data_IF_452375039657
#
_entry.id   IF_452375039657
#
_cell.length_a   1.000
_cell.length_b   1.000
_cell.length_c   1.000
_cell.angle_alpha   90.00
_cell.angle_beta   90.00
_cell.angle_gamma   90.00
#
_symmetry.space_group_name_H-M   'P 1'
#
loop_
_entity.id
_entity.type
_entity.pdbx_description
1 polymer ?
#
# COMPACT_ATOMS: atom_id res chain seq x y z
N UNK A 1 -6.63 -12.68 6.24
CA UNK A 1 -7.97 -12.49 6.40
C UNK A 1 -8.68 -12.51 5.17
N UNK A 2 -9.64 -12.60 4.74
CA UNK A 2 -10.26 -12.44 3.34
C UNK A 2 -11.21 -11.13 2.83
N UNK A 3 -11.53 -11.20 1.85
CA UNK A 3 -12.73 -9.63 1.19
C UNK A 3 -14.18 -10.42 1.62
N UNK A 4 -14.03 -12.22 1.80
CA UNK A 4 -15.35 -12.55 2.10
C UNK A 4 -15.84 -12.36 3.65
N UNK A 5 -14.73 -12.31 4.38
CA UNK A 5 -15.09 -12.26 6.00
C UNK A 5 -15.79 -11.01 6.27
N UNK A 6 -15.94 -9.77 5.42
CA UNK A 6 -16.53 -8.17 5.29
C UNK A 6 -17.77 -8.32 5.04
N UNK A 7 -18.55 -7.95 5.71
CA UNK A 7 -19.95 -7.74 5.18
C UNK A 7 -20.21 -6.89 3.96
N UNK A 8 -21.06 -7.61 3.05
CA UNK A 8 -21.34 -7.81 2.36
C UNK A 8 -22.79 -6.23 1.81
N UNK A 9 -22.80 -5.64 3.17
CA UNK A 9 -23.87 -4.34 3.07
C UNK A 9 -22.75 -3.43 3.29
N UNK A 10 -21.69 -3.19 3.93
CA UNK A 10 -20.75 -2.25 3.86
C UNK A 10 -19.82 -2.07 2.34
N UNK A 11 -19.90 -2.78 1.50
CA UNK A 11 -19.21 -2.87 0.13
C UNK A 11 -20.73 -2.12 -0.56
N UNK A 12 -22.17 -2.46 -0.44
CA UNK A 12 -23.24 -2.22 -0.80
C UNK A 12 -23.39 -0.68 -0.34
N UNK A 13 -22.50 0.03 0.36
CA UNK A 13 -22.65 1.42 1.16
C UNK A 13 -22.52 2.44 -0.69
N UNK A 14 -21.65 2.40 -1.14
CA UNK A 14 -21.04 2.82 -1.99
C UNK A 14 -21.91 2.70 -3.64
N UNK A 15 -22.36 3.25 -4.16
CA UNK A 15 -23.29 3.79 -5.46
C UNK A 15 -22.35 2.77 -6.45
N UNK A 16 -23.35 2.38 -7.13
CA UNK A 16 -22.77 2.15 -8.35
C UNK A 16 -22.27 2.73 -9.19
N UNK A 17 -22.81 4.11 -9.63
CA UNK A 17 -23.05 5.04 -10.60
C UNK A 17 -21.76 6.22 -9.57
N UNK A 18 -21.09 5.63 -8.39
CA UNK A 18 -20.22 6.72 -8.06
C UNK A 18 -19.01 6.39 -8.35
N UNK A 19 -18.47 7.46 -9.11
CA UNK A 19 -17.05 7.97 -9.84
C UNK A 19 -16.06 7.97 -9.21
N UNK A 20 -15.99 7.60 -8.07
CA UNK A 20 -14.83 6.70 -7.27
C UNK A 20 -15.11 5.69 -7.00
N UNK A 21 -15.85 4.93 -7.23
CA UNK A 21 -16.40 3.48 -6.28
C UNK A 21 -15.46 2.52 -6.41
N UNK A 22 -14.61 2.21 -7.08
CA UNK A 22 -12.97 1.18 -7.14
C UNK A 22 -12.37 1.28 -5.96
N UNK A 23 -11.94 2.88 -5.56
CA UNK A 23 -11.04 3.44 -5.19
C UNK A 23 -11.36 3.58 -3.14
N UNK A 24 -13.00 3.87 -3.43
CA UNK A 24 -13.95 3.98 -1.96
C UNK A 24 -14.09 2.24 -1.71
N UNK A 25 -14.18 1.40 -2.37
CA UNK A 25 -13.78 0.33 -2.18
C UNK A 25 -13.21 -0.43 -1.57
N UNK A 26 -12.09 -0.57 -2.27
CA UNK A 26 -10.72 -0.35 -2.30
C UNK A 26 -10.10 -0.10 -0.12
N UNK A 27 -10.48 1.63 0.10
CA UNK A 27 -10.21 2.28 1.26
C UNK A 27 -11.29 1.56 2.24
N UNK A 28 -12.77 1.23 2.28
CA UNK A 28 -13.36 0.66 3.06
C UNK A 28 -12.71 -0.88 2.94
N UNK A 29 -12.59 -1.80 2.49
CA UNK A 29 -11.73 -3.25 2.48
C UNK A 29 -10.47 -3.31 3.28
N UNK A 30 -9.63 -2.07 3.30
CA UNK A 30 -8.53 -2.01 4.48
C UNK A 30 -9.20 -1.26 5.83
N UNK A 31 -9.44 -0.06 5.74
CA UNK A 31 -10.24 0.36 6.79
C UNK A 31 -11.03 -0.76 7.55
N UNK A 32 -11.91 -1.94 6.82
CA UNK A 32 -12.45 -2.98 7.75
C UNK A 32 -10.93 -4.04 8.62
N UNK A 33 -9.92 -4.41 7.92
CA UNK A 33 -8.49 -4.86 8.36
C UNK A 33 -8.39 -4.45 9.32
N UNK A 34 -8.13 -3.12 9.40
CA UNK A 34 -7.41 -2.44 10.53
C UNK A 34 -8.51 -1.99 12.01
N UNK A 35 -10.08 -2.63 11.03
CA UNK A 35 -10.69 -2.11 12.34
C UNK A 35 -11.78 -2.83 12.43
N UNK A 36 -10.71 -4.57 12.19
CA UNK A 36 -11.54 -5.94 12.36
C UNK A 36 -12.81 -6.40 13.40
N UNK A 37 -12.36 -6.35 14.54
CA UNK A 37 -12.81 -6.16 15.74
C UNK A 37 -14.29 -5.22 15.99
N UNK A 38 -14.13 -3.99 15.51
CA UNK A 38 -15.55 -3.25 15.64
C UNK A 38 -16.49 -3.49 14.54
N UNK A 39 -16.13 -4.70 13.59
CA UNK A 39 -17.22 -5.05 12.49
C UNK A 39 -17.74 -6.53 12.92
N UNK A 40 -16.76 -7.37 13.10
CA UNK A 40 -16.76 -8.59 13.78
C UNK A 40 -17.82 -9.28 14.59
N UNK A 41 -17.32 -8.43 15.53
CA UNK A 41 -18.07 -8.12 16.71
C UNK A 41 -19.89 -7.61 16.46
N UNK A 42 -20.08 -7.33 15.22
CA UNK A 42 -21.39 -6.64 14.86
C UNK A 42 -22.66 -7.43 14.45
N UNK A 43 -24.01 -7.06 14.70
CA UNK A 43 -24.77 -7.87 14.43
C UNK A 43 -25.11 -6.53 12.85
N UNK A 44 -26.11 -7.11 12.25
CA UNK A 44 -26.56 -6.29 11.19
C UNK A 44 -27.63 -4.80 11.31
N UNK A 45 -27.78 -4.36 12.38
CA UNK A 45 -27.68 -3.16 13.20
C UNK A 45 -26.71 -2.51 13.09
N UNK A 46 -25.69 -2.64 13.81
CA UNK A 46 -24.25 -2.27 13.44
C UNK A 46 -23.60 -1.96 12.15
N UNK A 47 -23.62 -3.26 11.20
CA UNK A 47 -23.22 -3.17 9.61
C UNK A 47 -23.88 -2.33 9.08
N UNK A 48 -25.57 -2.10 9.31
CA UNK A 48 -26.13 -1.13 8.57
C UNK A 48 -26.00 0.48 8.91
N UNK A 49 -25.44 0.43 9.98
CA UNK A 49 -24.90 2.12 10.57
C UNK A 49 -23.67 2.32 10.19
N UNK A 50 -22.67 1.32 10.16
CA UNK A 50 -21.54 1.31 9.99
C UNK A 50 -21.16 1.74 8.09
N UNK A 51 -22.41 1.27 7.55
CA UNK A 51 -22.55 1.24 5.76
C UNK A 51 -23.15 2.60 5.48
N UNK A 52 -23.60 3.05 6.63
CA UNK A 52 -24.61 4.57 6.66
C UNK A 52 -23.51 5.86 6.87
N UNK A 53 -22.32 5.80 7.88
CA UNK A 53 -21.24 6.16 8.09
C UNK A 53 -20.68 6.32 6.45
N UNK A 54 -20.47 5.04 6.18
CA UNK A 54 -19.57 5.15 4.98
C UNK A 54 -19.94 5.65 3.76
N UNK A 55 -21.17 5.61 3.59
CA UNK A 55 -22.08 6.22 2.76
C UNK A 55 -21.88 7.77 2.96
N UNK A 56 -21.50 8.33 4.07
CA UNK A 56 -21.78 9.69 4.01
C UNK A 56 -20.43 10.38 3.26
N UNK A 57 -20.93 11.44 2.30
CA UNK A 57 -20.21 12.24 1.45
C UNK A 57 -19.06 13.05 2.56
N UNK A 58 -19.51 13.64 4.22
CA UNK A 58 -18.26 14.14 5.32
C UNK A 58 -17.41 13.01 5.71
N UNK A 59 -17.28 11.63 5.20
CA UNK A 59 -16.60 11.09 5.59
C UNK A 59 -15.34 10.62 4.62
N UNK A 60 -15.54 11.11 3.23
CA UNK A 60 -14.50 10.98 2.43
C UNK A 60 -14.20 12.67 1.69
N UNK A 61 -12.67 12.84 1.78
CA UNK A 61 -11.75 13.95 1.20
C UNK A 61 -11.15 13.65 -0.08
N UNK A 62 -11.43 14.52 -0.83
CA UNK A 62 -11.17 15.10 -2.18
C UNK A 62 -9.62 15.40 -2.21
N UNK A 63 -8.61 14.16 -3.03
CA UNK A 63 -7.32 14.19 -2.76
C UNK A 63 -6.85 14.35 -4.21
N UNK A 64 -6.10 14.67 -4.41
CA UNK A 64 -4.86 14.82 -5.75
C UNK A 64 -4.02 13.65 -5.97
N UNK A 65 -4.35 12.91 -5.82
CA UNK A 65 -3.66 11.40 -6.30
C UNK A 65 -4.56 10.09 -7.20
N UNK A 66 -4.20 9.45 -7.36
CA UNK A 66 -4.73 8.22 -8.06
C UNK A 66 -6.47 7.66 -7.86
N UNK A 67 -6.12 7.65 -6.30
CA UNK A 67 -7.86 7.43 -5.67
C UNK A 67 -8.79 8.46 -5.95
N UNK A 68 -8.29 9.67 -6.43
CA UNK A 68 -9.42 11.12 -6.15
C UNK A 68 -9.85 11.03 -4.94
N UNK A 69 -9.94 10.05 -4.26
CA UNK A 69 -11.07 10.37 -2.82
C UNK A 69 -10.55 9.44 -1.75
N UNK A 70 -10.23 9.90 -0.38
CA UNK A 70 -9.39 9.79 0.78
C UNK A 70 -10.92 9.46 1.98
N UNK A 71 -11.08 8.56 2.28
CA UNK A 71 -11.68 8.02 3.69
C UNK A 71 -11.33 8.98 4.96
N UNK A 72 -12.01 10.06 4.92
CA UNK A 72 -11.56 10.99 6.25
C UNK A 72 -12.43 10.02 7.37
N UNK A 73 -11.24 9.48 8.17
CA UNK A 73 -11.33 8.26 9.53
C UNK A 73 -11.66 9.28 10.44
N UNK A 74 -11.47 10.18 10.36
CA UNK A 74 -11.29 10.87 12.13
C UNK A 74 -12.77 11.16 11.72
N UNK A 75 -13.31 11.35 11.13
CA UNK A 75 -15.02 11.46 10.68
C UNK A 75 -15.37 10.46 10.75
N UNK A 76 -14.75 9.14 10.27
CA UNK A 76 -15.79 8.02 10.66
C UNK A 76 -15.68 8.07 12.22
N UNK A 77 -15.03 7.93 12.97
CA UNK A 77 -14.39 8.41 14.10
C UNK A 77 -15.81 8.84 14.99
N UNK A 78 -15.64 10.12 14.59
CA UNK A 78 -16.67 11.07 15.18
C UNK A 78 -18.41 10.68 14.90
N UNK A 79 -18.82 10.03 13.95
CA UNK A 79 -19.89 9.75 13.61
C UNK A 79 -19.67 7.87 14.03
N UNK A 80 -19.27 7.42 14.34
CA UNK A 80 -19.67 5.76 14.91
C UNK A 80 -19.64 6.69 16.80
N UNK A 81 -18.84 7.59 17.35
CA UNK A 81 -19.45 7.78 19.23
C UNK A 81 -20.58 9.14 18.98
N UNK A 82 -21.23 9.35 18.09
CA UNK A 82 -22.37 10.10 18.47
C UNK A 82 -23.89 9.35 19.02
N UNK A 83 -24.13 10.55 20.15
CA UNK A 83 -25.77 10.13 20.72
C UNK A 83 -26.54 9.18 19.46
N UNK A 84 -26.84 8.14 20.08
CA UNK A 84 -27.86 7.26 19.32
C UNK A 84 -27.46 6.20 18.42
N UNK A 85 -25.83 6.19 18.13
CA UNK A 85 -25.27 5.08 17.62
C UNK A 85 -24.72 3.59 18.07
N UNK A 86 -25.45 2.55 17.45
CA UNK A 86 -25.41 1.40 18.24
C UNK A 86 -24.21 0.62 18.59
N UNK A 87 -22.65 1.58 18.33
CA UNK A 87 -21.60 1.72 18.67
C UNK A 87 -21.66 3.15 20.37
N UNK A 88 -22.75 3.01 20.73
CA UNK A 88 -22.57 3.97 22.05
C UNK A 88 -21.95 3.23 23.76
N UNK A 89 -21.59 1.40 23.21
CA UNK A 89 -20.92 0.72 24.46
C UNK A 89 -19.87 0.10 23.58
N UNK A 90 -19.19 0.49 22.75
CA UNK A 90 -17.83 1.20 23.25
C UNK A 90 -17.19 2.26 22.50
N UNK A 91 -18.14 3.65 23.04
CA UNK A 91 -17.69 4.70 22.47
C UNK A 91 -16.18 4.85 22.76
N UNK A 92 -15.92 5.04 23.93
CA UNK A 92 -14.83 5.33 24.59
C UNK A 92 -13.13 4.72 23.85
N UNK A 93 -13.47 3.41 23.71
CA UNK A 93 -12.35 2.79 22.56
C UNK A 93 -12.20 3.09 21.55
N UNK A 94 -13.63 3.49 20.62
CA UNK A 94 -13.57 3.96 19.42
C UNK A 94 -12.62 5.65 19.63
N UNK A 95 -13.09 6.29 20.23
CA UNK A 95 -12.64 7.77 20.69
C UNK A 95 -11.14 7.55 20.75
N UNK A 96 -10.36 7.08 21.35
CA UNK A 96 -8.95 6.86 22.04
C UNK A 96 -8.18 5.85 20.61
N UNK A 97 -8.97 4.89 19.78
CA UNK A 97 -8.46 4.97 18.53
C UNK A 97 -8.01 5.63 17.68
N UNK A 98 -9.47 6.08 17.05
CA UNK A 98 -9.63 7.43 16.50
C UNK A 98 -8.55 8.61 17.29
N UNK A 99 -7.92 8.71 18.35
CA UNK A 99 -7.67 9.96 19.26
C UNK A 99 -8.41 11.35 19.15
N UNK A 100 -9.39 11.18 19.33
CA UNK A 100 -10.65 12.02 19.36
C UNK A 100 -10.68 12.69 20.68
N UNK A 101 -9.34 13.40 20.99
CA UNK A 101 -8.77 14.53 21.94
C UNK A 101 -9.93 14.75 23.18
N UNK A 102 -10.59 15.62 22.12
CA UNK A 102 -11.60 16.42 22.83
C UNK A 102 -13.11 15.32 23.69
N UNK A 103 -13.23 14.57 22.37
CA UNK A 103 -14.53 13.27 22.77
C UNK A 103 -13.78 12.43 23.63
N UNK A 104 -12.54 11.81 23.88
CA UNK A 104 -11.97 10.78 24.86
C UNK A 104 -12.05 11.94 26.27
N UNK A 105 -11.90 13.26 26.72
CA UNK A 105 -11.62 13.99 27.68
C UNK A 105 -12.88 13.65 28.50
N UNK A 106 -13.93 14.42 27.54
CA UNK A 106 -15.78 14.39 27.65
C UNK A 106 -16.19 13.49 28.07
N UNK A 107 -15.67 11.92 27.63
CA UNK A 107 -16.80 10.66 27.88
C UNK A 107 -16.00 10.00 29.09
N UNK A 108 -14.83 10.36 29.52
CA UNK A 108 -13.97 10.61 30.59
C UNK A 108 -14.66 11.03 31.62
N UNK A 109 -14.83 12.39 31.75
CA UNK A 109 -15.44 13.54 32.57
C UNK A 109 -16.95 12.81 33.12
N UNK A 110 -17.69 12.24 31.89
CA UNK A 110 -18.72 11.91 31.58
C UNK A 110 -18.70 10.65 32.46
N UNK A 111 -18.30 9.58 32.33
CA UNK A 111 -18.28 8.33 33.42
C UNK A 111 -17.47 8.76 34.66
N UNK A 112 -16.50 9.72 34.94
CA UNK A 112 -16.33 10.02 36.17
C UNK A 112 -17.77 10.59 36.82
N UNK A 113 -18.16 11.44 36.70
CA UNK A 113 -19.15 12.05 37.29
C UNK A 113 -20.47 10.73 37.16
N UNK A 114 -21.05 9.87 36.40
CA UNK A 114 -21.77 8.59 36.82
C UNK A 114 -20.35 8.08 37.59
N UNK A 115 -19.64 7.93 37.77
CA UNK A 115 -19.06 6.94 39.31
C UNK A 115 -19.38 7.31 40.35
N UNK A 116 -19.03 9.27 40.46
CA UNK A 116 -18.95 9.73 41.52
C UNK A 116 -20.36 9.72 42.13
N UNK A 117 -21.43 10.08 41.30
CA UNK A 117 -22.78 9.85 41.65
C UNK A 117 -23.59 8.68 42.32
N UNK A 118 -22.35 7.56 42.06
CA UNK A 118 -22.87 6.43 42.99
C UNK A 118 -22.19 6.21 44.66
N UNK A 119 -21.76 7.18 45.11
CA UNK A 119 -21.25 7.84 46.67
C UNK A 119 -20.39 6.64 46.50
N UNK A 120 -19.79 6.21 46.16
CA UNK A 120 -18.90 5.13 46.67
C UNK A 120 -17.11 5.83 45.84
N UNK A 121 -16.64 6.28 47.11
CA UNK A 121 -15.19 6.72 46.52
C UNK A 121 -14.34 6.26 45.96
N UNK A 122 -14.11 4.60 46.56
CA UNK A 122 -13.55 3.80 45.76
C UNK A 122 -13.44 3.43 44.14
N UNK A 123 -14.78 3.92 43.72
CA UNK A 123 -14.60 3.96 42.13
C UNK A 123 -14.44 5.07 41.23
N UNK A 124 -13.93 6.12 42.05
CA UNK A 124 -13.10 7.21 41.61
C UNK A 124 -11.21 6.91 42.09
N UNK A 125 -10.99 6.16 42.83
CA UNK A 125 -9.62 5.55 42.88
C UNK A 125 -8.71 4.95 41.80
N UNK A 126 -7.88 5.26 41.40
CA UNK A 126 -7.17 5.06 40.28
C UNK A 126 -7.46 3.42 39.72
N UNK A 127 -7.31 2.53 40.55
CA UNK A 127 -8.04 1.08 40.30
C UNK A 127 -9.17 1.46 39.07
N UNK A 128 -10.22 2.11 40.07
CA UNK A 128 -11.95 1.86 39.37
C UNK A 128 -12.15 2.85 37.77
N UNK A 129 -11.24 4.06 38.25
CA UNK A 129 -11.30 5.41 37.69
C UNK A 129 -10.10 5.08 35.88
N UNK A 130 -9.08 4.20 36.14
CA UNK A 130 -8.21 4.19 35.15
C UNK A 130 -8.55 2.65 34.59
N UNK A 131 -8.39 1.54 35.39
CA UNK A 131 -7.96 -0.01 35.13
C UNK A 131 -9.01 -0.20 34.61
N UNK A 132 -10.43 0.08 34.95
CA UNK A 132 -11.58 -0.32 34.45
C UNK A 132 -12.00 0.03 33.11
N UNK A 133 -11.18 0.93 32.45
CA UNK A 133 -11.70 1.67 31.02
C UNK A 133 -11.26 0.70 30.10
N UNK A 134 -10.97 -0.55 30.00
CA UNK A 134 -10.55 -1.36 28.65
C UNK A 134 -9.31 -1.48 28.77
N UNK A 135 -8.83 -3.15 28.51
CA UNK A 135 -7.74 -3.59 28.25
C UNK A 135 -6.65 -3.49 27.06
N UNK A 136 -7.63 -2.62 26.10
CA UNK A 136 -6.60 -1.98 24.65
C UNK A 136 -5.60 -0.65 25.09
N UNK A 137 -4.64 -0.98 24.16
CA UNK A 137 -3.52 -0.18 24.65
C UNK A 137 -3.54 1.35 24.53
N UNK A 138 -4.21 1.74 23.53
CA UNK A 138 -4.78 3.42 23.49
C UNK A 138 -5.63 3.51 24.71
N UNK A 139 -6.28 2.93 24.84
CA UNK A 139 -7.58 2.92 26.13
C UNK A 139 -6.95 3.33 27.43
N UNK A 140 -6.01 2.25 27.55
CA UNK A 140 -4.92 2.98 28.44
C UNK A 140 -3.89 3.85 28.53
N UNK A 141 -3.27 3.99 27.44
CA UNK A 141 -3.17 5.26 27.27
C UNK A 141 -3.50 6.69 27.60
N UNK A 142 -4.81 6.61 27.11
CA UNK A 142 -5.66 8.13 27.47
C UNK A 142 -5.89 7.71 28.57
N UNK A 143 -6.88 6.83 29.11
CA UNK A 143 -7.17 6.47 30.36
C UNK A 143 -5.95 7.05 31.60
N UNK A 144 -4.55 6.55 31.35
CA UNK A 144 -3.87 7.41 32.50
C UNK A 144 -3.59 8.81 32.11
N UNK A 145 -3.44 9.02 30.79
CA UNK A 145 -2.81 10.66 30.27
C UNK A 145 -4.33 11.64 30.74
N UNK A 146 -5.47 11.12 29.94
CA UNK A 146 -6.33 12.18 30.73
C UNK A 146 -6.89 12.37 32.64
N UNK A 147 -6.48 11.46 32.89
CA UNK A 147 -6.90 11.29 34.33
C UNK A 147 -5.53 12.08 35.26
N UNK A 148 -4.21 12.22 34.61
CA UNK A 148 -3.33 12.62 35.03
C UNK A 148 -2.57 11.63 35.62
N UNK A 149 -2.62 10.53 35.23
CA UNK A 149 -2.07 9.45 36.05
C UNK A 149 -1.19 9.05 35.35
N UNK A 150 -0.22 9.45 34.52
CA UNK A 150 0.67 9.21 33.44
C UNK A 150 1.98 8.26 33.90
N UNK A 151 2.29 9.04 34.96
CA UNK A 151 3.42 8.81 35.74
C UNK A 151 3.31 6.93 36.14
N UNK A 152 2.23 6.68 36.71
CA UNK A 152 1.48 5.03 36.88
C UNK A 152 1.61 4.29 36.01
N UNK A 153 2.13 4.49 33.89
CA UNK A 153 1.83 3.87 33.32
C UNK A 153 3.60 3.80 32.63
N UNK A 154 3.98 2.41 32.34
CA UNK A 154 5.34 1.93 32.52
C UNK A 154 5.69 2.85 30.75
N UNK A 155 6.14 3.79 30.93
CA UNK A 155 6.53 4.48 29.54
C UNK A 155 7.92 3.50 28.74
N UNK A 156 8.47 2.93 29.77
CA UNK A 156 9.99 2.37 29.88
C UNK A 156 11.30 3.68 29.32
N UNK A 157 10.87 4.52 29.55
CA UNK A 157 11.89 5.81 30.00
C UNK A 157 11.30 6.75 28.64
N UNK A 158 10.28 6.33 27.91
CA UNK A 158 9.43 7.07 26.63
C UNK A 158 9.23 8.19 26.90
N UNK A 159 9.03 9.54 26.34
CA UNK A 159 7.87 10.24 25.95
C UNK A 159 6.73 9.75 25.71
N UNK A 160 5.81 10.51 26.66
CA UNK A 160 4.39 9.63 26.69
C UNK A 160 3.74 10.01 25.31
N UNK A 161 3.94 10.80 24.54
CA UNK A 161 3.66 10.99 22.92
C UNK A 161 4.24 9.89 21.95
N UNK A 162 5.92 9.79 22.36
CA UNK A 162 6.28 8.69 22.12
C UNK A 162 5.92 7.12 22.00
N UNK A 163 5.74 6.74 23.78
CA UNK A 163 4.80 5.93 23.79
C UNK A 163 3.48 5.43 23.25
N UNK A 164 2.80 6.68 23.11
CA UNK A 164 1.52 6.45 22.68
C UNK A 164 1.42 6.47 21.00
N UNK A 165 2.62 6.56 20.47
CA UNK A 165 2.54 6.26 18.68
C UNK A 165 2.97 4.92 19.14
N UNK A 166 4.24 3.97 19.25
CA UNK A 166 4.43 2.72 20.11
C UNK A 166 2.57 2.17 19.80
N UNK A 167 1.83 2.71 20.82
CA UNK A 167 0.56 1.88 20.99
C UNK A 167 0.09 2.26 19.46
N UNK A 168 -0.28 2.83 18.89
CA UNK A 168 -0.98 3.33 17.54
C UNK A 168 -0.27 2.29 16.71
N UNK A 169 0.93 2.14 16.95
CA UNK A 169 1.48 1.00 15.40
C UNK A 169 0.92 -0.16 15.71
N UNK A 170 1.28 -0.59 17.12
CA UNK A 170 0.90 -2.09 17.62
C UNK A 170 -0.48 -2.25 17.33
N UNK A 171 -1.76 -0.75 17.43
CA UNK A 171 -2.91 -1.32 17.10
C UNK A 171 -3.46 -1.13 15.33
N UNK A 172 -2.23 -0.80 14.69
CA UNK A 172 -2.41 -0.89 13.28
C UNK A 172 -3.39 0.86 13.17
N UNK A 173 -3.60 1.60 13.81
CA UNK A 173 -4.41 2.72 13.54
C UNK A 173 -3.75 4.03 13.35
N UNK A 174 -3.90 4.39 11.85
CA UNK A 174 -3.04 5.45 11.60
C UNK A 174 -3.37 6.05 11.62
N UNK A 175 -4.69 7.02 12.00
CA UNK A 175 -5.27 8.22 12.40
C UNK A 175 -4.47 8.72 13.84
N UNK A 176 -4.06 7.35 14.82
CA UNK A 176 -3.45 7.71 16.22
C UNK A 176 -2.17 7.97 15.52
N UNK A 177 -1.42 7.07 14.81
CA UNK A 177 -0.19 7.51 14.62
C UNK A 177 0.31 8.87 14.43
N UNK A 178 -0.88 9.22 13.14
CA UNK A 178 -1.11 10.86 12.32
C UNK A 178 -1.00 11.82 13.94
N UNK A 179 -1.64 11.49 14.76
CA UNK A 179 -2.23 12.33 15.85
C UNK A 179 -0.76 12.38 16.53
N UNK A 180 -0.55 10.91 16.90
CA UNK A 180 0.57 11.19 17.95
C UNK A 180 2.01 12.07 17.37
N UNK A 181 2.12 11.44 16.21
CA UNK A 181 3.33 12.26 15.20
C UNK A 181 3.24 13.53 15.47
N UNK A 182 2.18 14.07 15.38
CA UNK A 182 1.65 15.65 15.01
C UNK A 182 2.44 16.25 16.22
N UNK A 183 2.03 15.59 17.02
CA UNK A 183 2.20 16.01 18.73
C UNK A 183 4.65 16.04 18.74
N UNK A 184 4.93 14.81 18.93
CA UNK A 184 5.99 14.78 18.53
C UNK A 184 6.38 15.92 18.05
N UNK A 185 6.43 15.97 16.80
CA UNK A 185 6.86 17.12 15.65
C UNK A 185 6.68 18.33 16.22
N UNK A 186 5.49 18.21 17.00
CA UNK A 186 5.66 20.18 18.05
C UNK A 186 6.11 20.02 18.96
N UNK A 187 6.88 18.98 19.98
CA UNK A 187 7.68 18.84 20.78
C UNK A 187 8.38 20.45 20.82
N UNK A 188 9.19 20.85 21.65
CA UNK A 188 10.43 21.85 21.77
C UNK A 188 11.24 21.40 21.65
N UNK A 189 12.72 21.58 21.33
CA UNK A 189 13.59 20.93 21.27
C UNK A 189 14.52 20.53 22.87
N UNK A 190 14.28 21.43 23.63
CA UNK A 190 13.87 20.84 24.67
C UNK A 190 13.65 19.97 25.86
N UNK A 191 12.37 19.07 24.83
CA UNK A 191 11.57 18.54 25.35
C UNK A 191 12.43 16.73 24.50
N UNK A 192 12.26 17.16 23.26
CA UNK A 192 12.65 16.20 22.31
C UNK A 192 13.77 17.00 20.70
N UNK A 193 14.98 16.18 20.83
CA UNK A 193 15.71 16.89 19.82
C UNK A 193 15.07 16.60 18.58
N UNK A 194 15.60 17.90 17.36
CA UNK A 194 14.91 16.80 16.41
C UNK A 194 15.61 15.43 15.69
N UNK A 195 16.90 15.48 16.20
CA UNK A 195 17.85 13.96 15.97
C UNK A 195 16.53 13.14 16.27
N UNK A 196 16.03 13.14 17.07
CA UNK A 196 15.34 11.97 18.11
C UNK A 196 13.98 12.12 17.54
N UNK A 197 13.54 13.30 16.82
CA UNK A 197 12.23 13.16 16.29
C UNK A 197 12.22 12.28 14.84
N UNK A 198 13.29 12.35 14.15
CA UNK A 198 13.94 11.69 12.89
C UNK A 198 14.13 10.63 12.93
N UNK A 199 14.85 9.93 14.07
CA UNK A 199 14.87 8.75 14.47
C UNK A 199 13.90 7.99 14.81
N UNK A 200 12.70 8.38 15.26
CA UNK A 200 11.07 8.18 15.84
C UNK A 200 10.39 7.88 14.33
N UNK A 201 10.26 8.58 13.73
CA UNK A 201 9.93 9.03 12.67
C UNK A 201 10.92 7.99 11.38
N UNK A 202 11.79 7.75 11.15
CA UNK A 202 12.19 6.53 10.33
C UNK A 202 12.20 5.79 10.62
N UNK A 203 12.31 5.02 12.17
CA UNK A 203 11.89 3.47 12.64
C UNK A 203 10.26 3.68 12.23
N UNK A 204 9.19 4.57 12.57
CA UNK A 204 7.62 4.12 12.44
C UNK A 204 7.58 3.93 11.26
N UNK A 205 8.34 4.59 10.02
CA UNK A 205 8.28 3.88 8.65
C UNK A 205 8.76 3.38 8.03
N UNK A 206 9.72 2.31 8.46
CA UNK A 206 10.30 1.19 8.30
C UNK A 206 8.86 -0.06 8.71
N UNK A 207 9.06 0.08 10.20
CA UNK A 207 7.72 -0.67 10.61
C UNK A 207 6.72 -0.96 9.81
N UNK A 208 6.29 0.56 9.75
CA UNK A 208 5.30 -0.09 8.45
C UNK A 208 4.91 -0.41 7.54
N UNK A 209 6.10 0.06 7.23
CA UNK A 209 6.38 -1.08 5.46
C UNK A 209 6.42 -2.15 5.54
N UNK A 210 7.04 -2.95 6.94
CA UNK A 210 6.96 -4.39 7.59
C UNK A 210 7.10 -5.77 6.40
N UNK A 211 6.76 -6.56 7.28
CA UNK A 211 6.92 -7.67 6.15
C UNK A 211 5.56 -8.39 5.64
N UNK A 212 5.54 -8.28 4.40
CA UNK A 212 4.13 -8.79 3.23
C UNK A 212 2.88 -9.08 4.32
N UNK A 213 2.84 -9.75 5.26
CA UNK A 213 2.20 -9.59 6.31
C UNK A 213 1.44 -9.30 7.25
N UNK A 214 2.79 -8.41 7.56
CA UNK A 214 2.53 -7.28 9.19
C UNK A 214 2.92 -5.69 8.57
N UNK A 215 2.39 -5.40 6.83
CA UNK A 215 2.73 -4.63 6.59
C UNK A 215 1.33 -3.30 6.95
N UNK A 216 1.27 -1.82 7.27
CA UNK A 216 0.66 -1.04 7.86
C UNK A 216 0.79 -0.22 6.57
N UNK A 217 -0.24 -0.15 4.94
CA UNK A 217 0.23 0.42 4.26
C UNK A 217 -0.24 2.06 4.12
N UNK A 218 -1.35 2.02 5.15
CA UNK A 218 -1.56 3.56 5.18
C UNK A 218 -1.05 4.24 6.27
N UNK A 219 -0.53 4.05 7.53
CA UNK A 219 0.06 4.46 8.37
C UNK A 219 1.77 4.58 7.28
N UNK A 220 2.55 3.61 6.56
CA UNK A 220 3.97 3.60 5.55
C UNK A 220 3.22 4.76 4.62
N UNK A 221 2.20 5.24 4.20
CA UNK A 221 1.93 6.47 3.50
C UNK A 221 1.79 7.41 3.63
N UNK A 222 1.26 7.59 4.99
CA UNK A 222 1.29 8.72 5.81
C UNK A 222 3.10 9.38 6.16
N UNK A 223 3.68 8.07 6.66
CA UNK A 223 5.07 8.81 6.42
C UNK A 223 5.71 8.98 5.60
N UNK A 224 5.44 8.09 4.50
CA UNK A 224 5.92 8.10 3.23
C UNK A 224 6.01 10.07 2.57
N UNK A 225 4.85 10.60 2.65
CA UNK A 225 4.33 12.09 2.00
C UNK A 225 5.29 13.01 3.03
N UNK A 226 6.06 12.75 4.35
CA UNK A 226 6.73 13.19 4.76
C UNK A 226 7.59 13.41 5.16
N UNK A 227 8.69 12.37 4.35
CA UNK A 227 10.19 12.13 4.39
C UNK A 227 10.60 12.71 3.19
N UNK A 228 11.62 13.23 3.31
CA UNK A 228 12.37 14.30 2.60
C UNK A 228 12.65 13.33 1.37
N UNK A 229 13.15 13.70 0.55
CA UNK A 229 13.48 12.43 -0.72
C UNK A 229 15.05 11.95 -0.52
N UNK A 230 15.18 13.63 -0.13
CA UNK A 230 17.15 13.30 0.64
C UNK A 230 17.59 11.82 1.71
N UNK A 231 16.29 11.41 2.21
CA UNK A 231 16.28 10.46 3.05
C UNK A 231 15.96 9.20 2.59
N UNK A 232 15.48 9.29 1.35
CA UNK A 232 14.81 7.99 0.36
C UNK A 232 15.79 6.64 0.61
N UNK A 233 17.33 6.51 0.45
CA UNK A 233 18.54 5.84 0.13
C UNK A 233 18.50 5.51 1.88
N UNK A 234 18.39 5.98 2.74
CA UNK A 234 18.89 5.68 4.39
C UNK A 234 17.33 4.90 4.60
N UNK A 235 16.25 5.48 3.94
CA UNK A 235 14.80 4.64 4.13
C UNK A 235 15.17 3.31 4.01
N UNK A 236 15.75 3.26 2.62
CA UNK A 236 15.37 2.17 1.68
C UNK A 236 16.66 0.91 2.69
N UNK A 237 17.76 1.04 2.95
CA UNK A 237 18.52 0.85 3.45
C UNK A 237 18.33 0.57 5.21
N UNK A 238 17.54 0.67 5.70
CA UNK A 238 16.96 0.45 7.46
C UNK A 238 15.70 -0.17 6.71
N UNK A 239 15.32 -0.27 5.60
CA UNK A 239 13.61 -1.55 5.14
C UNK A 239 14.74 -2.77 4.94
N UNK A 240 15.27 -2.57 4.43
CA UNK A 240 16.14 -3.77 3.70
C UNK A 240 16.68 -4.78 5.15
N UNK A 241 17.32 -3.78 5.98
CA UNK A 241 17.86 -4.08 7.05
C UNK A 241 17.03 -5.02 8.16
N UNK A 242 15.99 -4.52 8.45
CA UNK A 242 15.09 -5.05 9.03
C UNK A 242 14.11 -6.02 8.54
N UNK A 243 14.04 -5.92 7.08
CA UNK A 243 12.43 -6.42 6.94
C UNK A 243 12.98 -7.83 6.08
N UNK A 244 14.54 -7.85 5.42
CA UNK A 244 15.27 -8.28 4.84
C UNK A 244 15.11 -8.48 2.75
N UNK A 245 13.97 -7.65 2.67
CA UNK A 245 13.71 -7.13 1.75
C UNK A 245 13.19 -5.89 1.37
N UNK A 246 12.84 -5.17 0.25
CA UNK A 246 12.38 -3.84 0.31
C UNK A 246 10.52 -4.19 0.56
N UNK A 247 10.40 -4.21 1.91
CA UNK A 247 9.15 -3.84 2.31
C UNK A 247 7.74 -2.69 1.97
N UNK A 248 8.60 -1.73 2.03
CA UNK A 248 8.39 -0.09 1.84
C UNK A 248 7.73 -0.21 0.04
N UNK A 249 8.46 -0.81 -1.44
CA UNK A 249 8.15 -1.18 -2.04
C UNK A 249 6.65 -2.05 -2.23
N UNK A 250 7.16 -2.80 -1.65
CA UNK A 250 5.72 -3.63 -1.40
C UNK A 250 4.57 -3.37 -1.10
N UNK A 251 4.99 -2.34 -0.21
CA UNK A 251 3.66 -1.80 0.39
C UNK A 251 2.92 -0.77 -0.08
N UNK A 252 4.04 0.03 -1.06
CA UNK A 252 3.19 1.24 -1.89
C UNK A 252 2.85 0.37 -2.99
N UNK A 253 3.22 -0.70 -3.86
CA UNK A 253 2.55 -1.24 -5.23
C UNK A 253 1.23 -1.86 -4.15
N UNK A 254 1.35 -2.39 -3.10
CA UNK A 254 -0.04 -3.46 -2.59
C UNK A 254 -0.76 -2.15 -1.96
N UNK A 255 -0.65 -0.90 -2.21
CA UNK A 255 -1.57 0.71 -1.98
C UNK A 255 -1.94 1.40 -2.78
N UNK A 256 -1.62 0.46 -4.10
CA UNK A 256 -1.59 1.65 -5.51
C UNK A 256 -1.48 3.11 -5.63
N UNK A 257 0.27 2.75 -5.03
CA UNK A 257 0.85 4.03 -4.72
C UNK A 257 1.96 4.32 -6.04
N UNK A 258 1.30 3.85 -7.09
CA UNK A 258 2.34 3.68 -7.82
C UNK A 258 3.84 4.88 -8.30
N UNK A 259 3.06 6.28 -8.41
CA UNK A 259 3.93 7.04 -8.28
C UNK A 259 5.28 7.81 -7.63
N UNK A 260 4.55 7.12 -6.16
CA UNK A 260 5.61 6.78 -4.80
C UNK A 260 6.72 6.02 -5.04
N UNK A 261 5.76 4.80 -5.28
CA UNK A 261 7.06 3.22 -5.53
C UNK A 261 8.14 4.16 -6.79
N UNK A 262 7.47 4.73 -7.58
CA UNK A 262 8.89 5.24 -8.49
C UNK A 262 9.53 5.98 -8.23
N UNK A 263 9.16 7.02 -7.17
CA UNK A 263 10.17 7.79 -6.66
C UNK A 263 10.77 6.99 -5.92
N UNK A 264 10.66 6.21 -4.79
CA UNK A 264 11.89 5.53 -4.39
C UNK A 264 12.32 4.35 -5.29
N UNK A 265 11.98 3.67 -5.74
CA UNK A 265 12.46 2.41 -6.51
C UNK A 265 13.80 3.38 -7.47
N UNK A 266 13.56 4.69 -8.18
CA UNK A 266 14.66 5.51 -8.48
C UNK A 266 15.89 5.41 -7.77
N UNK A 267 15.90 5.67 -5.98
CA UNK A 267 17.15 5.29 -5.48
C UNK A 267 17.87 3.98 -5.35
N UNK A 268 16.74 3.13 -5.91
CA UNK A 268 17.97 1.76 -5.88
C UNK A 268 18.78 1.78 -6.97
N UNK A 269 19.85 0.85 -6.78
CA UNK A 269 21.01 -0.18 -7.22
C UNK A 269 20.69 -0.99 -7.88
N UNK A 270 20.81 -1.73 -9.20
CA UNK A 270 20.30 -2.57 -9.11
C UNK A 270 21.28 -4.23 -8.81
N UNK A 271 22.35 -3.89 -8.35
CA UNK A 271 22.94 -4.53 -7.62
C UNK A 271 22.37 -4.64 -5.75
N UNK A 272 21.96 -3.84 -5.66
CA UNK A 272 21.17 -4.19 -4.19
C UNK A 272 19.51 -4.40 -4.02
N UNK A 273 19.59 -4.73 -5.32
CA UNK A 273 17.90 -5.34 -5.91
C UNK A 273 18.23 -7.02 -6.15
N UNK A 274 17.43 -8.07 -5.73
CA UNK A 274 17.41 -9.33 -6.39
C UNK A 274 16.74 -9.99 -7.21
N UNK A 275 16.78 -10.46 -7.97
CA UNK A 275 16.24 -10.82 -9.37
C UNK A 275 15.01 -11.42 -8.86
N UNK A 276 14.78 -12.09 -7.95
CA UNK A 276 13.34 -12.53 -7.75
C UNK A 276 12.68 -11.32 -6.69
N UNK A 277 13.20 -10.42 -6.39
CA UNK A 277 12.49 -9.10 -5.51
C UNK A 277 12.05 -8.29 -7.25
N UNK A 278 12.89 -7.75 -7.94
CA UNK A 278 12.85 -7.39 -9.52
C UNK A 278 11.39 -8.12 -9.98
N UNK A 279 11.68 -9.54 -10.14
CA UNK A 279 9.78 -10.15 -11.00
C UNK A 279 9.00 -9.89 -10.17
N UNK A 280 8.96 -9.81 -8.72
CA UNK A 280 8.05 -9.50 -7.77
C UNK A 280 7.02 -8.53 -8.26
N UNK A 281 7.82 -7.22 -8.20
CA UNK A 281 7.26 -6.40 -8.74
C UNK A 281 6.96 -6.09 -9.80
N UNK A 282 7.43 -6.41 -11.06
CA UNK A 282 7.37 -7.02 -12.41
C UNK A 282 5.48 -7.48 -12.50
N UNK A 283 5.47 -8.72 -12.00
CA UNK A 283 4.06 -9.45 -11.59
C UNK A 283 3.05 -8.29 -10.89
N UNK A 284 2.71 -7.37 -11.55
CA UNK A 284 1.66 -6.35 -11.23
C UNK A 284 0.25 -6.61 -11.41
N UNK A 285 0.00 -7.61 -11.41
CA UNK A 285 -1.54 -8.53 -11.22
C UNK A 285 -2.22 -7.67 -12.43
N UNK A 286 -1.90 -7.56 -13.47
CA UNK A 286 -2.88 -6.81 -14.30
C UNK A 286 -4.23 -7.10 -14.65
N UNK A 287 -4.21 -8.57 -14.77
CA UNK A 287 -5.76 -9.13 -15.09
C UNK A 287 -6.52 -8.07 -14.23
N UNK A 288 -6.06 -8.19 -12.39
CA UNK A 288 -6.98 -8.00 -11.52
C UNK A 288 -7.47 -6.54 -11.09
N UNK A 289 -7.13 -5.44 -12.37
CA UNK A 289 -7.64 -3.86 -11.97
C UNK A 289 -8.22 -3.69 -13.41
N UNK A 290 -9.02 -2.71 -12.56
CA UNK A 290 -9.80 -2.02 -13.81
C UNK A 290 -8.98 -0.68 -14.68
N UNK A 291 -9.43 -0.28 -15.62
CA UNK A 291 -8.75 0.46 -16.34
C UNK A 291 -8.23 1.78 -15.73
N UNK A 292 -8.39 2.49 -15.02
CA UNK A 292 -7.75 4.22 -14.39
C UNK A 292 -6.71 3.06 -14.11
N UNK A 293 -6.51 1.89 -13.35
CA UNK A 293 -5.13 1.65 -12.10
C UNK A 293 -4.30 0.48 -13.44
N UNK A 294 -4.65 0.29 -14.36
CA UNK A 294 -4.04 -0.40 -15.24
C UNK A 294 -3.26 0.29 -16.40
N UNK A 295 -3.68 1.78 -16.33
CA UNK A 295 -2.68 2.31 -16.81
C UNK A 295 -1.42 2.58 -16.51
N UNK A 296 -1.68 3.04 -14.92
CA UNK A 296 -0.91 3.54 -14.59
C UNK A 296 0.26 2.70 -13.57
N UNK A 297 -0.18 0.86 -13.63
CA UNK A 297 0.55 0.26 -13.61
C UNK A 297 1.42 0.20 -14.73
N UNK A 298 0.94 0.16 -16.11
CA UNK A 298 1.66 -0.33 -17.13
C UNK A 298 2.82 1.14 -17.30
N UNK A 299 2.19 2.20 -17.32
CA UNK A 299 3.15 3.73 -16.63
C UNK A 299 4.62 3.06 -15.39
N UNK A 300 4.56 1.94 -14.54
CA UNK A 300 5.34 1.87 -13.49
C UNK A 300 6.39 0.48 -14.16
N UNK A 301 5.60 -0.25 -14.71
CA UNK A 301 6.01 -1.61 -15.44
C UNK A 301 7.35 -1.05 -16.35
N UNK A 302 6.69 0.00 -17.19
CA UNK A 302 8.01 0.71 -18.45
C UNK A 302 8.57 1.11 -18.32
N UNK A 303 8.67 2.29 -16.84
CA UNK A 303 9.74 2.64 -15.86
C UNK A 303 11.04 1.88 -15.43
N UNK A 304 10.16 0.96 -14.64
CA UNK A 304 11.02 -0.27 -14.14
C UNK A 304 11.93 -0.59 -15.17
N UNK A 305 11.18 -1.48 -16.28
CA UNK A 305 11.58 -2.09 -17.24
C UNK A 305 13.01 -1.17 -18.06
N UNK A 306 12.76 -0.26 -18.37
CA UNK A 306 13.43 0.81 -19.02
C UNK A 306 14.54 1.28 -18.15
N UNK A 307 14.80 0.68 -17.25
CA UNK A 307 15.93 1.63 -16.02
C UNK A 307 17.36 1.02 -16.17
N UNK A 308 18.34 1.35 -16.07
CA UNK A 308 19.32 1.01 -16.77
C UNK A 308 20.20 0.41 -15.51
N UNK A 309 21.12 -0.48 -15.97
CA UNK A 309 21.60 -1.45 -15.64
C UNK A 309 21.11 -2.65 -14.83
N UNK A 310 19.76 -2.98 -15.34
CA UNK A 310 18.88 -3.97 -14.76
C UNK A 310 18.86 -5.15 -15.73
N UNK A 311 19.99 -5.18 -16.32
CA UNK A 311 20.19 -6.05 -17.77
C UNK A 311 19.79 -7.63 -17.44
N UNK A 312 20.84 -7.76 -16.00
CA UNK A 312 20.76 -9.16 -15.40
C UNK A 312 19.07 -9.70 -15.23
N UNK A 313 18.10 -8.52 -14.08
CA UNK A 313 17.02 -9.12 -14.01
C UNK A 313 16.21 -9.33 -14.94
N UNK A 314 16.01 -8.52 -15.89
CA UNK A 314 15.31 -8.31 -17.26
C UNK A 314 15.27 -10.07 -17.74
N UNK A 315 16.87 -10.15 -18.25
CA UNK A 315 17.04 -12.11 -18.41
C UNK A 315 16.86 -12.64 -17.89
N UNK A 316 16.57 -12.67 -16.35
CA UNK A 316 15.36 -14.02 -15.55
C UNK A 316 13.74 -14.08 -15.97
N UNK A 317 13.31 -12.64 -16.17
CA UNK A 317 12.00 -12.10 -16.16
C UNK A 317 11.79 -12.61 -17.64
N UNK A 318 12.69 -12.57 -18.58
CA UNK A 318 12.11 -13.01 -20.15
C UNK A 318 12.64 -14.59 -20.17
N UNK A 319 13.59 -15.38 -19.36
CA UNK A 319 13.56 -16.59 -19.66
C UNK A 319 12.64 -16.85 -18.51
N UNK A 320 12.35 -16.36 -17.56
CA UNK A 320 10.60 -17.19 -17.17
C UNK A 320 9.62 -16.91 -17.52
N UNK A 321 9.11 -16.29 -18.90
CA UNK A 321 8.26 -15.56 -19.20
C UNK A 321 8.09 -17.01 -20.29
N UNK A 322 9.47 -16.91 -21.19
CA UNK A 322 9.50 -17.03 -22.47
C UNK A 322 9.97 -18.67 -22.93
N UNK A 323 11.06 -19.10 -22.24
CA UNK A 323 11.16 -20.90 -21.90
C UNK A 323 10.89 -21.64 -21.05
N UNK A 324 9.96 -21.23 -19.87
CA UNK A 324 10.07 -22.57 -18.56
C UNK A 324 8.70 -22.79 -18.66
N UNK A 325 8.74 -23.82 -17.76
CA UNK A 325 7.20 -24.22 -17.45
C UNK A 325 7.18 -24.35 -15.69
N UNK A 326 7.59 -23.27 -14.89
CA UNK A 326 7.83 -23.65 -13.55
C UNK A 326 6.55 -23.21 -12.87
N UNK A 327 6.12 -24.32 -12.57
CA UNK A 327 4.31 -23.81 -11.90
C UNK A 327 3.97 -22.92 -10.35
N UNK A 328 5.33 -22.23 -9.94
CA UNK A 328 5.41 -22.03 -8.65
C UNK A 328 5.49 -20.40 -8.35
N UNK A 329 5.93 -19.65 -9.85
CA UNK A 329 6.77 -18.29 -9.93
C UNK A 329 6.21 -17.95 -11.20
N UNK A 330 4.98 -18.28 -11.95
CA UNK A 330 4.93 -18.12 -13.18
C UNK A 330 4.14 -16.49 -13.44
N UNK A 331 5.15 -15.61 -13.59
CA UNK A 331 4.88 -14.03 -14.15
C UNK A 331 4.23 -14.28 -15.53
N UNK A 332 3.07 -14.31 -15.74
CA UNK A 332 2.26 -14.49 -16.75
C UNK A 332 2.17 -12.71 -17.70
N UNK A 333 3.70 -11.72 -17.61
CA UNK A 333 3.48 -10.57 -18.91
C UNK A 333 2.19 -10.74 -19.85
N UNK A 334 2.99 -11.06 -20.65
CA UNK A 334 2.22 -10.80 -22.22
C UNK A 334 0.72 -10.89 -22.36
N UNK A 335 0.71 -12.03 -21.85
CA UNK A 335 -1.22 -12.73 -21.62
C UNK A 335 -2.08 -11.41 -21.22
N UNK A 336 -1.87 -10.84 -20.07
CA UNK A 336 -2.86 -10.10 -19.14
C UNK A 336 -2.70 -8.57 -20.68
N UNK A 337 -1.31 -8.38 -20.82
CA UNK A 337 -1.18 -7.03 -21.45
C UNK A 337 -1.92 -7.01 -22.72
N UNK A 338 -1.49 -8.11 -23.49
CA UNK A 338 -2.54 -8.64 -24.77
C UNK A 338 -3.83 -8.15 -24.86
N UNK A 339 -4.57 -9.09 -23.38
CA UNK A 339 -5.76 -9.18 -23.11
C UNK A 339 -6.35 -7.33 -22.85
N UNK A 340 -5.80 -6.62 -21.88
CA UNK A 340 -6.01 -4.88 -21.57
C UNK A 340 -5.34 -4.19 -22.54
N UNK A 341 -4.86 -4.50 -24.56
CA UNK A 341 -4.63 -3.76 -25.01
C UNK A 341 -2.97 -3.06 -25.15
N UNK A 342 -2.61 -3.39 -24.08
CA UNK A 342 -1.16 -2.76 -23.62
C UNK A 342 -0.05 -3.43 -24.87
N UNK A 343 -0.04 -2.89 -25.90
CA UNK A 343 1.15 -3.89 -26.84
C UNK A 343 2.36 -2.97 -26.61
N UNK A 344 2.41 -1.79 -26.36
CA UNK A 344 3.76 -1.22 -25.69
C UNK A 344 4.91 -2.09 -25.08
N UNK A 345 4.66 -2.30 -23.78
CA UNK A 345 5.26 -3.75 -22.98
C UNK A 345 5.66 -4.71 -23.31
N UNK A 346 4.27 -5.69 -24.40
CA UNK A 346 4.86 -6.48 -25.07
C UNK A 346 6.29 -6.19 -26.12
N UNK A 347 5.85 -5.54 -26.82
CA UNK A 347 7.31 -5.14 -27.62
C UNK A 347 8.61 -4.99 -26.54
N UNK A 348 8.70 -4.10 -25.83
CA UNK A 348 9.37 -4.31 -25.21
C UNK A 348 9.94 -5.26 -24.41
N UNK A 349 9.45 -5.94 -24.00
CA UNK A 349 10.16 -7.41 -23.67
C UNK A 349 10.44 -8.38 -25.07
N UNK A 350 9.59 -8.80 -26.12
CA UNK A 350 10.46 -9.59 -26.95
C UNK A 350 10.96 -8.51 -27.95
N UNK A 351 11.50 -7.38 -27.97
CA UNK A 351 12.98 -6.79 -28.36
C UNK A 351 14.35 -6.98 -27.69
N UNK A 352 14.31 -7.16 -26.78
CA UNK A 352 15.87 -8.07 -25.59
C UNK A 352 15.50 -9.18 -25.33
N UNK A 353 14.79 -10.09 -25.79
CA UNK A 353 14.78 -11.83 -25.96
C UNK A 353 15.91 -12.02 -27.01
N UNK A 354 16.57 -13.08 -26.79
CA UNK A 354 17.31 -13.78 -28.34
C UNK A 354 16.53 -14.70 -29.06
N UNK A 355 16.75 -14.96 -30.28
CA UNK A 355 16.02 -15.06 -31.11
C UNK A 355 15.87 -17.13 -30.64
N UNK A 356 16.63 -17.78 -30.35
CA UNK A 356 16.29 -18.89 -29.59
C UNK A 356 14.91 -18.70 -28.52
N UNK A 357 14.82 -17.83 -27.86
CA UNK A 357 13.99 -17.80 -26.66
C UNK A 357 12.43 -16.67 -27.72
N UNK A 358 12.50 -16.35 -28.68
CA UNK A 358 11.55 -15.81 -29.59
C UNK A 358 11.27 -17.50 -29.96
N UNK A 359 12.04 -17.69 -30.43
CA UNK A 359 11.52 -19.33 -31.56
C UNK A 359 10.74 -19.96 -30.37
N UNK A 360 11.39 -20.83 -29.22
CA UNK A 360 10.71 -21.34 -28.35
C UNK A 360 9.02 -20.93 -28.31
N UNK A 361 9.08 -19.59 -27.97
CA UNK A 361 8.06 -18.54 -27.36
C UNK A 361 6.43 -18.97 -28.60
N UNK A 362 7.26 -18.86 -30.00
CA UNK A 362 6.21 -19.11 -30.82
C UNK A 362 5.47 -20.23 -31.20
N UNK A 363 7.05 -20.95 -30.54
CA UNK A 363 5.68 -22.30 -30.43
C UNK A 363 5.06 -22.37 -29.70
N UNK A 364 4.57 -21.93 -28.37
CA UNK A 364 4.14 -22.20 -27.30
C UNK A 364 2.64 -21.95 -27.61
N UNK A 365 1.54 -22.51 -26.22
CA UNK A 365 0.70 -22.33 -26.19
C UNK A 365 0.07 -21.11 -26.13
N UNK A 366 0.51 -20.26 -25.02
CA UNK A 366 0.70 -18.59 -25.05
C UNK A 366 0.99 -17.64 -26.14
N UNK A 367 1.36 -17.93 -27.15
CA UNK A 367 1.89 -17.43 -28.12
C UNK A 367 0.59 -17.84 -29.14
N UNK A 368 -0.24 -18.68 -29.21
CA UNK A 368 -1.02 -19.24 -29.82
C UNK A 368 -2.25 -18.48 -29.56
N UNK A 369 -2.32 -18.62 -28.01
CA UNK A 369 -3.83 -17.93 -27.74
C UNK A 369 -3.37 -16.17 -27.45
N UNK A 370 -2.27 -15.57 -27.63
CA UNK A 370 -2.06 -14.18 -28.16
C UNK A 370 -2.24 -14.19 -29.42
N UNK A 371 -2.01 -14.97 -30.22
CA UNK A 371 -2.42 -14.56 -32.02
C UNK A 371 -4.05 -14.60 -31.74
N UNK A 372 -4.60 -15.89 -31.11
CA UNK A 372 -6.34 -15.95 -31.40
C UNK A 372 -6.96 -14.26 -30.70
N UNK A 373 -6.42 -13.44 -29.72
CA UNK A 373 -6.61 -12.38 -29.30
C UNK A 373 -6.67 -11.32 -30.49
N UNK A 374 -5.06 -11.08 -31.00
CA UNK A 374 -5.32 -10.26 -31.32
C UNK A 374 -5.62 -10.50 -33.21
N UNK A 375 -5.92 -11.56 -33.58
CA UNK A 375 -6.80 -11.81 -34.61
C UNK A 375 -8.28 -11.30 -34.64
N UNK A 376 -8.44 -11.06 -33.29
CA UNK A 376 -9.83 -10.55 -33.50
C UNK A 376 -10.18 -9.10 -33.14
N UNK A 377 -9.11 -8.29 -32.58
CA UNK A 377 -9.03 -7.03 -32.50
C UNK A 377 -8.16 -6.56 -33.13
N UNK A 378 -7.17 -6.65 -33.57
CA UNK A 378 -5.57 -5.85 -33.69
C UNK A 378 -5.18 -6.51 -34.87
N UNK A 379 -4.71 -6.21 -36.22
CA UNK A 379 -4.39 -7.00 -37.20
C UNK A 379 -2.97 -6.61 -37.69
N UNK A 380 -2.75 -4.88 -37.11
CA UNK A 380 -1.46 -4.75 -37.20
C UNK A 380 -0.66 -5.04 -36.23
N UNK A 381 -1.05 -5.12 -34.86
CA UNK A 381 -0.30 -6.15 -33.75
C UNK A 381 -0.36 -7.29 -34.10
N UNK A 382 -1.29 -7.79 -34.64
CA UNK A 382 -0.90 -9.05 -35.21
C UNK A 382 0.10 -9.47 -35.79
N UNK A 383 0.15 -8.80 -37.01
CA UNK A 383 1.39 -8.67 -37.87
C UNK A 383 2.40 -8.37 -37.33
N UNK A 384 2.76 -7.78 -36.70
CA UNK A 384 4.07 -7.17 -36.01
C UNK A 384 4.57 -8.31 -34.89
N UNK A 385 3.34 -9.28 -34.37
CA UNK A 385 3.68 -10.67 -33.14
C UNK A 385 4.08 -11.62 -34.39
N UNK A 386 3.39 -11.79 -35.04
CA UNK A 386 3.91 -12.39 -36.56
C UNK A 386 5.54 -12.58 -36.96
N UNK A 387 5.79 -11.21 -37.26
CA UNK A 387 7.08 -10.66 -37.65
C UNK A 387 7.77 -11.53 -36.64
N UNK A 388 8.10 -11.34 -35.33
CA UNK A 388 9.38 -11.85 -34.65
C UNK A 388 9.45 -13.45 -35.09
N UNK A 389 8.39 -13.98 -35.36
CA UNK A 389 8.48 -15.56 -35.73
C UNK A 389 8.85 -15.88 -36.88
N UNK A 390 9.30 -15.01 -37.69
CA UNK A 390 9.59 -15.16 -39.05
C UNK A 390 10.52 -14.95 -39.23
N UNK A 391 11.38 -13.49 -38.50
CA UNK A 391 12.47 -13.01 -38.16
C UNK A 391 13.61 -14.28 -37.80
N UNK A 392 13.11 -14.78 -36.82
CA UNK A 392 14.15 -15.90 -36.27
C UNK A 392 14.28 -17.27 -37.18
N UNK A 393 13.25 -17.76 -38.06
CA UNK A 393 13.36 -18.35 -39.14
C UNK A 393 14.69 -17.52 -40.04
N UNK A 394 14.54 -16.90 -41.14
CA UNK A 394 15.59 -16.54 -41.43
C UNK A 394 16.84 -16.24 -41.20
N UNK A 395 16.98 -16.02 -39.60
CA UNK A 395 18.32 -15.76 -38.98
C UNK A 395 18.80 -17.28 -39.07
N UNK A 396 17.97 -18.08 -38.66
CA UNK A 396 18.24 -19.27 -38.33
C UNK A 396 19.11 -20.04 -39.74
N UNK A 397 18.38 -19.56 -40.29
CA UNK A 397 18.77 -20.25 -42.22
C UNK A 397 19.47 -19.51 -42.93
N UNK A 398 20.46 -18.79 -42.62
CA UNK A 398 22.10 -17.97 -42.62
C UNK A 398 22.74 -18.58 -41.71
N UNK A 399 22.86 -18.93 -40.84
CA UNK A 399 23.84 -19.45 -40.27
C UNK A 399 24.62 -18.20 -39.45
N UNK A 400 24.13 -17.29 -39.15
CA UNK A 400 24.57 -16.63 -38.00
C UNK A 400 24.74 -17.06 -36.82
N UNK A 401 25.95 -17.53 -36.21
CA UNK A 401 25.85 -17.51 -34.32
C UNK A 401 26.98 -16.34 -34.70
N UNK A 402 26.16 -15.35 -34.24
CA UNK A 402 27.07 -13.95 -33.79
C UNK A 402 26.79 -13.97 -32.35
N UNK A 403 27.61 -14.53 -31.06
CA UNK A 403 27.76 -14.35 -30.06
C UNK A 403 28.77 -13.36 -29.83
N UNK A 404 27.82 -11.93 -29.56
CA UNK A 404 28.84 -11.19 -29.39
C UNK A 404 28.73 -9.43 -29.88
N UNK A 405 27.97 -8.50 -28.66
CA UNK A 405 28.21 -6.89 -28.86
C UNK A 405 27.33 -6.13 -29.56
N UNK A 406 25.84 -6.56 -29.49
CA UNK A 406 25.08 -5.25 -29.85
C UNK A 406 24.60 -4.61 -29.02
N UNK A 407 25.69 -4.39 -28.11
CA UNK A 407 25.95 -2.65 -27.30
C UNK A 407 25.93 -1.45 -28.17
N UNK A 408 25.49 -1.15 -29.07
CA UNK A 408 25.54 -0.41 -30.11
C UNK A 408 24.77 -0.35 -31.18
N UNK A 409 23.26 -0.13 -30.79
CA UNK A 409 22.74 1.04 -31.67
C UNK A 409 20.99 1.76 -30.98
N UNK A 410 20.99 1.97 -29.50
CA UNK A 410 19.99 2.29 -29.03
C UNK A 410 19.88 4.08 -28.89
N UNK A 411 21.54 4.49 -29.17
CA UNK A 411 21.52 5.75 -29.07
C UNK A 411 21.21 7.11 -30.23
N UNK A 412 20.55 5.92 -31.54
CA UNK A 412 20.23 6.85 -32.40
C UNK A 412 18.91 6.98 -32.85
N UNK A 413 17.83 6.22 -32.01
CA UNK A 413 16.21 6.22 -31.81
C UNK A 413 16.11 7.60 -31.42
N UNK A 414 16.89 8.21 -29.83
CA UNK A 414 16.92 9.57 -29.01
C UNK A 414 16.78 10.56 -29.67
N UNK A 415 17.52 10.89 -30.98
CA UNK A 415 17.79 11.95 -32.03
C UNK A 415 16.64 11.98 -32.74
N UNK A 416 15.97 10.85 -33.14
CA UNK A 416 15.13 11.19 -34.26
C UNK A 416 13.71 11.70 -33.83
N UNK A 417 13.33 11.94 -32.39
CA UNK A 417 12.34 11.92 -32.20
C UNK A 417 12.19 13.51 -31.47
N UNK A 418 13.44 13.94 -31.16
CA UNK A 418 13.39 15.95 -30.96
C UNK A 418 12.89 15.89 -29.53
N UNK A 419 13.39 15.58 -28.81
CA UNK A 419 13.31 15.81 -27.28
C UNK A 419 14.31 15.98 -26.78
N UNK A 420 14.95 16.86 -26.87
CA UNK A 420 16.13 17.66 -26.55
C UNK A 420 16.08 19.01 -25.97
N UNK A 421 15.90 18.82 -24.54
CA UNK A 421 16.51 19.85 -23.50
C UNK A 421 15.28 19.49 -21.96
#
# INVERSE_FOLDING_TARGET
>A
MLRSDIPKVLFSSIKEDDPYRTSKLFQIERWCYANWDLHKRGGKKRHNFLAQVLSSEDCWKKVDNLHGVKLDRYMVGKKLIMPGSPFSNPSYDIACRCCLEEDIIALFEERKKRLSAQGKSSLLEYGHLVRCCGSDLLVQFWSHFVSGHISKLNLNGRHPYEYGLNCAMSLKQAEAVEFFWNKIKSLPESEMSEQKKDEIFMKTAVYAAGSRCNSYPEIFEFCFSQINPGKYPELLKRDLAENGYYGSLNTLQGALRFDQFQKLFDFLSPNSVSEDDYNIWLDMEIKKHSEPYVNEIVKLFMHMWMKEGFDSHRALVIREELEDKSPLFRTVLLTPLVEKDYMEPVWAILDIANCDQIKKFMDSRQAEYIRSVLEKRDVDSLNKFLAYGKSVTEELDRGDLSTGLTKVKLSKACEQLGLGN
#
